data_IF_499826804663
#
_entry.id   IF_499826804663
#
_cell.length_a   1.000
_cell.length_b   1.000
_cell.length_c   1.000
_cell.angle_alpha   90.00
_cell.angle_beta   90.00
_cell.angle_gamma   90.00
#
_symmetry.space_group_name_H-M   'P 1'
#
loop_
_entity.id
_entity.type
_entity.pdbx_description
1 polymer ?
#
# COMPACT_ATOMS: atom_id res chain seq x y z
N UNK A 1 38.60 -41.85 4.21
CA UNK A 1 37.86 -41.63 4.06
C UNK A 1 37.26 -39.53 4.48
N UNK A 2 36.90 -38.39 3.90
CA UNK A 2 36.48 -38.70 2.60
C UNK A 2 35.84 -37.46 2.80
N UNK A 3 36.13 -36.08 2.02
CA UNK A 3 36.06 -35.20 1.52
C UNK A 3 35.38 -34.19 2.52
N UNK A 4 36.17 -32.33 2.41
CA UNK A 4 35.71 -31.67 2.39
C UNK A 4 35.73 -31.03 0.48
N UNK A 5 34.77 -30.51 -0.08
CA UNK A 5 35.29 -29.53 -0.33
C UNK A 5 34.47 -27.85 -0.28
N UNK A 6 35.13 -26.72 0.14
CA UNK A 6 34.70 -25.24 -0.76
C UNK A 6 33.87 -25.12 -0.87
N UNK A 7 32.55 -24.22 0.01
CA UNK A 7 31.34 -23.24 -0.30
C UNK A 7 32.04 -21.57 -0.17
N UNK A 8 33.14 -21.03 -0.73
CA UNK A 8 33.46 -19.73 -0.78
C UNK A 8 33.36 -18.96 0.10
N UNK A 9 34.61 -18.53 0.99
CA UNK A 9 35.37 -17.28 1.13
C UNK A 9 35.25 -16.18 0.25
N UNK A 10 33.70 -16.32 -0.40
CA UNK A 10 33.29 -14.96 -1.06
C UNK A 10 33.56 -13.48 -0.17
N UNK A 11 35.04 -12.96 -0.64
CA UNK A 11 34.95 -11.26 0.22
C UNK A 11 33.93 -10.96 0.42
N UNK A 12 33.31 -10.78 1.48
CA UNK A 12 31.25 -10.69 1.85
C UNK A 12 31.66 -9.11 2.01
N UNK A 13 31.52 -8.81 0.63
CA UNK A 13 31.10 -7.07 1.31
C UNK A 13 30.01 -6.87 1.86
N UNK A 14 30.49 -5.89 3.00
CA UNK A 14 29.04 -5.79 4.03
C UNK A 14 27.39 -5.19 3.61
N UNK A 15 26.60 -5.87 3.62
CA UNK A 15 25.15 -5.81 3.38
C UNK A 15 24.46 -4.00 4.01
N UNK A 16 24.55 -3.09 3.34
CA UNK A 16 23.49 -2.08 3.93
C UNK A 16 22.10 -2.46 3.86
N UNK A 17 21.11 -2.53 4.63
CA UNK A 17 19.71 -2.40 5.05
C UNK A 17 19.29 -1.31 5.35
N UNK A 18 18.41 -0.78 4.75
CA UNK A 18 17.58 0.38 5.38
C UNK A 18 16.22 -0.71 5.95
N UNK A 19 15.94 -0.43 7.45
CA UNK A 19 15.07 -0.88 8.00
C UNK A 19 14.18 0.49 8.89
N UNK A 20 12.57 0.38 8.51
CA UNK A 20 11.91 1.28 8.76
C UNK A 20 10.50 1.09 8.92
N UNK A 21 9.47 1.20 9.64
CA UNK A 21 8.02 1.07 10.21
C UNK A 21 8.28 0.45 11.42
N UNK A 22 7.55 -0.18 12.35
CA UNK A 22 7.04 -1.02 13.30
C UNK A 22 8.91 -1.25 14.52
N UNK A 23 9.37 -0.86 14.28
CA UNK A 23 11.21 -0.91 14.79
C UNK A 23 11.29 -0.05 15.83
N UNK A 24 12.34 -0.07 16.92
CA UNK A 24 12.70 0.44 18.39
C UNK A 24 13.43 1.57 17.34
N UNK A 25 14.15 0.96 16.60
CA UNK A 25 15.04 2.23 16.49
C UNK A 25 15.41 2.27 14.45
N UNK A 26 14.77 2.73 13.91
CA UNK A 26 14.16 2.64 12.07
C UNK A 26 15.79 3.68 12.06
N UNK A 27 16.61 2.94 10.50
CA UNK A 27 17.81 3.44 10.49
C UNK A 27 18.26 2.66 8.82
N UNK A 28 19.39 2.87 8.88
CA UNK A 28 20.62 1.51 7.81
C UNK A 28 21.76 1.04 8.76
N UNK A 29 21.21 -0.37 8.65
CA UNK A 29 22.60 -1.34 9.48
C UNK A 29 23.01 -2.43 8.19
N UNK A 30 24.35 -2.26 8.86
CA UNK A 30 25.32 -3.09 8.31
C UNK A 30 24.99 -4.86 8.82
N UNK A 31 24.60 -5.59 8.07
CA UNK A 31 24.60 -7.04 7.68
C UNK A 31 25.45 -7.73 7.51
N UNK A 32 25.85 -8.87 7.68
CA UNK A 32 26.89 -9.71 6.78
C UNK A 32 25.94 -9.95 5.21
N UNK A 33 26.93 -10.49 4.39
CA UNK A 33 25.73 -11.13 3.27
C UNK A 33 24.87 -12.28 3.47
N UNK A 34 24.38 -12.52 2.88
CA UNK A 34 23.21 -13.64 3.01
C UNK A 34 22.74 -13.46 4.68
N UNK A 35 22.66 -12.74 5.63
CA UNK A 35 21.74 -12.89 6.60
C UNK A 35 20.50 -12.44 6.50
N UNK A 36 19.43 -12.78 7.56
CA UNK A 36 18.15 -13.17 7.59
C UNK A 36 17.94 -11.67 7.96
N UNK A 37 16.41 -11.58 7.19
CA UNK A 37 15.86 -10.00 7.57
C UNK A 37 15.66 -9.82 9.29
N UNK A 38 15.80 -11.38 9.93
CA UNK A 38 15.50 -10.94 11.68
C UNK A 38 16.97 -10.81 12.01
N UNK A 39 17.53 -10.45 11.80
CA UNK A 39 19.38 -10.17 11.86
C UNK A 39 19.56 -8.55 11.97
N UNK A 40 18.51 -7.94 10.90
CA UNK A 40 18.31 -6.73 10.75
C UNK A 40 17.87 -5.96 11.71
N UNK A 41 16.42 -6.45 11.80
CA UNK A 41 15.92 -5.72 12.81
C UNK A 41 16.06 -6.45 14.06
N UNK A 42 16.61 -7.19 14.22
CA UNK A 42 17.43 -7.14 15.91
C UNK A 42 18.06 -5.98 15.76
N UNK A 43 19.32 -5.80 15.28
CA UNK A 43 20.07 -4.61 15.23
C UNK A 43 19.25 -3.29 15.11
N UNK A 44 18.07 -3.12 14.48
CA UNK A 44 17.02 -2.25 14.79
C UNK A 44 16.62 -2.60 16.21
N UNK A 45 16.59 -2.95 17.32
CA UNK A 45 16.29 -2.82 18.35
C UNK A 45 15.66 -3.80 18.41
N UNK A 46 14.70 -4.30 17.49
CA UNK A 46 13.78 -5.68 17.70
C UNK A 46 12.28 -4.90 17.07
N UNK A 47 11.14 -5.99 17.00
CA UNK A 47 10.02 -5.02 16.63
C UNK A 47 9.13 -4.53 17.84
N UNK A 48 8.65 -3.74 17.46
CA UNK A 48 7.78 -2.99 18.63
C UNK A 48 6.67 -4.14 18.90
N UNK A 49 5.80 -3.28 19.80
CA UNK A 49 4.40 -4.38 20.68
C UNK A 49 3.46 -4.12 19.23
N UNK A 50 3.52 -2.91 18.63
CA UNK A 50 2.58 -2.51 17.63
C UNK A 50 3.11 -3.23 15.82
N UNK A 51 4.28 -4.04 16.13
CA UNK A 51 4.86 -4.63 14.91
C UNK A 51 3.70 -5.93 14.80
N UNK A 52 3.10 -6.13 13.47
CA UNK A 52 2.46 -7.27 12.73
C UNK A 52 3.54 -8.20 12.42
N UNK A 53 3.77 -9.38 12.83
CA UNK A 53 4.92 -10.06 12.88
C UNK A 53 3.77 -11.13 11.75
N UNK A 54 2.56 -11.46 11.65
CA UNK A 54 1.83 -12.54 10.69
C UNK A 54 2.35 -11.94 8.92
N UNK A 55 1.92 -10.40 8.89
CA UNK A 55 2.20 -10.13 7.90
C UNK A 55 3.72 -9.86 7.25
N UNK A 56 4.88 -10.57 8.12
CA UNK A 56 6.07 -9.89 8.08
C UNK A 56 6.91 -11.24 8.05
N UNK A 57 7.94 -11.81 6.87
CA UNK A 57 8.94 -12.68 6.25
C UNK A 57 9.79 -12.31 7.13
N UNK A 58 9.97 -12.80 8.62
CA UNK A 58 11.34 -12.25 9.35
C UNK A 58 12.59 -13.69 8.34
N UNK A 59 12.70 -14.61 7.83
CA UNK A 59 13.04 -15.72 7.15
C UNK A 59 14.16 -15.69 6.29
N UNK A 60 13.71 -14.15 5.59
CA UNK A 60 13.59 -13.71 3.83
C UNK A 60 15.27 -13.53 3.93
N UNK A 61 15.81 -13.39 3.09
CA UNK A 61 17.21 -12.90 3.05
C UNK A 61 17.52 -11.55 2.53
N UNK A 62 18.26 -11.02 2.96
CA UNK A 62 18.52 -9.22 2.99
C UNK A 62 19.57 -9.11 2.01
N UNK A 63 19.45 -8.40 1.19
CA UNK A 63 19.97 -8.09 -0.26
C UNK A 63 20.94 -6.43 0.45
N UNK A 64 21.83 -6.37 -0.85
CA UNK A 64 22.66 -4.67 -0.73
C UNK A 64 21.91 -3.81 -1.21
N UNK A 65 21.21 -2.35 -0.52
CA UNK A 65 20.22 -1.64 -0.64
C UNK A 65 19.00 -1.90 -0.77
N UNK A 66 18.67 -2.95 0.03
CA UNK A 66 17.27 -3.51 0.37
C UNK A 66 16.70 -2.53 1.58
N UNK A 67 15.15 -2.50 1.31
CA UNK A 67 14.48 -0.96 1.97
C UNK A 67 13.65 -2.77 2.90
N UNK A 68 13.49 -2.50 4.15
CA UNK A 68 12.87 -3.80 5.51
C UNK A 68 11.44 -2.73 5.93
N UNK A 69 10.55 -2.98 5.46
CA UNK A 69 9.28 -1.83 5.83
C UNK A 69 8.91 -2.75 7.28
N UNK A 70 8.44 -2.93 8.21
CA UNK A 70 7.71 -3.59 9.43
C UNK A 70 6.69 -2.81 9.64
N UNK A 71 5.57 -3.66 9.13
CA UNK A 71 3.82 -3.41 9.24
C UNK A 71 3.72 -2.81 10.37
N UNK A 72 2.91 -2.25 11.02
CA UNK A 72 2.37 -2.01 12.14
C UNK A 72 0.68 -2.89 12.30
N UNK A 73 0.36 -3.28 13.53
CA UNK A 73 -0.74 -3.97 13.57
C UNK A 73 -2.23 -3.12 13.21
N UNK A 74 -3.08 -3.47 12.35
CA UNK A 74 -4.33 -2.70 12.60
C UNK A 74 -4.17 -1.55 11.38
N UNK A 75 -2.83 -1.47 10.62
CA UNK A 75 -2.42 -0.48 9.23
C UNK A 75 -2.95 -1.26 8.16
N UNK A 76 -3.98 -1.20 8.18
CA UNK A 76 -4.45 -1.73 6.37
C UNK A 76 -3.86 -1.61 5.56
N UNK A 77 -3.44 -0.35 5.16
CA UNK A 77 -2.37 0.16 4.30
C UNK A 77 -0.98 -0.87 3.99
N UNK A 78 -0.46 -1.12 5.41
CA UNK A 78 0.39 -1.74 4.67
C UNK A 78 0.46 -3.43 4.56
N UNK A 79 -0.57 -3.90 4.90
CA UNK A 79 -0.63 -4.93 4.28
C UNK A 79 -0.61 -5.50 2.31
N UNK A 80 -1.14 -4.04 1.99
CA UNK A 80 -1.24 -3.68 0.68
C UNK A 80 -0.18 -3.65 0.03
N UNK A 81 1.00 -3.03 0.69
CA UNK A 81 2.33 -2.52 0.13
C UNK A 81 3.70 -3.59 0.43
N UNK A 82 3.16 -4.91 1.71
CA UNK A 82 4.22 -5.56 1.41
C UNK A 82 4.05 -7.05 0.20
N UNK A 83 2.72 -7.21 -0.45
CA UNK A 83 2.12 -7.91 -1.54
C UNK A 83 2.78 -6.84 -2.65
N UNK A 84 2.95 -5.90 -2.40
CA UNK A 84 3.92 -5.25 -3.96
C UNK A 84 5.23 -5.11 -3.95
N UNK A 85 5.72 -5.43 -2.55
CA UNK A 85 7.39 -5.76 -2.63
C UNK A 85 7.99 -7.28 -2.84
N UNK A 86 7.01 -8.10 -2.80
CA UNK A 86 7.50 -9.67 -2.49
C UNK A 86 7.34 -9.90 -4.38
N UNK A 87 7.62 -9.29 -5.13
CA UNK A 87 7.27 -9.92 -6.53
C UNK A 87 8.13 -9.02 -7.19
N UNK A 88 9.55 -9.69 -7.81
CA UNK A 88 10.22 -9.09 -9.11
C UNK A 88 9.25 -9.04 -10.17
N UNK A 89 9.41 -7.98 -10.90
CA UNK A 89 9.08 -7.99 -12.32
C UNK A 89 8.05 -9.43 -12.94
N UNK A 90 6.50 -8.88 -13.44
CA UNK A 90 5.71 -8.91 -14.38
C UNK A 90 5.24 -8.11 -15.25
N UNK A 91 5.68 -7.54 -16.01
CA UNK A 91 4.99 -6.64 -16.88
C UNK A 91 3.45 -7.32 -17.15
N UNK A 92 2.81 -6.83 -17.14
CA UNK A 92 1.23 -6.67 -18.06
C UNK A 92 0.11 -6.60 -16.74
N UNK A 93 -0.73 -5.53 -17.16
CA UNK A 93 -1.89 -5.85 -17.71
C UNK A 93 -3.28 -5.90 -16.10
N UNK A 94 -3.97 -5.15 -16.23
CA UNK A 94 -5.11 -4.73 -15.64
C UNK A 94 -5.47 -5.44 -14.83
N UNK A 95 -6.91 -4.60 -13.80
CA UNK A 95 -7.88 -5.45 -13.00
C UNK A 95 -7.41 -5.62 -11.57
N UNK A 96 -7.77 -5.10 -10.70
CA UNK A 96 -8.80 -5.20 -9.73
C UNK A 96 -8.87 -4.36 -8.09
N UNK A 97 -8.81 -3.32 -8.17
CA UNK A 97 -8.90 -2.84 -7.04
C UNK A 97 -10.74 -2.91 -6.95
N UNK A 98 -11.08 -3.39 -7.13
CA UNK A 98 -12.38 -3.78 -6.73
C UNK A 98 -13.01 -2.95 -5.27
N UNK A 99 -13.83 -1.82 -5.46
CA UNK A 99 -13.68 -1.41 -4.06
C UNK A 99 -14.52 -2.36 -3.01
N UNK A 100 -14.24 -2.16 -1.76
CA UNK A 100 -14.64 -3.34 -0.76
C UNK A 100 -15.94 -2.62 -0.96
N UNK A 101 -16.76 -3.66 -1.12
CA UNK A 101 -18.11 -3.26 -1.02
C UNK A 101 -18.36 -2.93 0.42
N UNK A 102 -18.41 -1.99 0.70
CA UNK A 102 -18.92 -1.56 1.99
C UNK A 102 -18.01 -0.43 2.51
N UNK A 103 -16.99 0.58 1.94
CA UNK A 103 -16.72 1.84 2.20
C UNK A 103 -17.54 2.70 1.86
N UNK A 104 -18.19 3.51 2.60
CA UNK A 104 -18.30 4.74 1.39
C UNK A 104 -17.62 5.56 1.05
N UNK A 105 -17.25 6.03 -0.30
CA UNK A 105 -16.88 6.56 -1.00
C UNK A 105 -16.19 8.30 -0.55
N UNK A 106 -15.70 9.01 -0.50
CA UNK A 106 -15.44 10.52 0.06
C UNK A 106 -15.31 11.36 -0.96
N UNK A 107 -16.38 12.34 -1.36
CA UNK A 107 -16.78 12.84 -2.57
C UNK A 107 -15.76 13.61 -2.34
N UNK A 108 -15.18 14.26 -1.43
CA UNK A 108 -14.39 15.80 -0.86
C UNK A 108 -12.57 15.13 -1.71
N UNK A 109 -12.52 13.87 -1.41
CA UNK A 109 -11.16 12.53 -1.37
C UNK A 109 -11.07 11.72 -2.72
N UNK A 110 -12.12 11.84 -3.28
CA UNK A 110 -12.25 10.66 -4.40
C UNK A 110 -11.35 10.79 -5.60
N UNK A 111 -10.61 10.08 -6.10
CA UNK A 111 -10.09 10.00 -7.21
C UNK A 111 -10.96 9.82 -8.01
N UNK A 112 -10.67 10.84 -9.30
CA UNK A 112 -11.57 10.32 -10.78
C UNK A 112 -11.72 8.79 -11.41
N UNK A 113 -10.61 8.47 -10.62
CA UNK A 113 -10.91 6.51 -10.74
C UNK A 113 -11.64 5.87 -10.03
N UNK A 114 -11.55 6.56 -8.49
CA UNK A 114 -12.71 5.86 -7.60
C UNK A 114 -14.12 6.08 -7.97
N UNK A 115 -14.08 7.51 -8.34
CA UNK A 115 -15.97 7.63 -9.09
C UNK A 115 -16.21 7.38 -10.14
N UNK A 116 -15.29 6.74 -11.30
CA UNK A 116 -15.62 5.59 -12.25
C UNK A 116 -15.83 4.74 -11.84
N UNK A 117 -14.93 4.01 -11.11
CA UNK A 117 -15.65 2.77 -10.47
C UNK A 117 -17.24 2.12 -9.89
N UNK A 118 -17.83 3.54 -9.43
CA UNK A 118 -19.26 3.47 -9.31
C UNK A 118 -20.08 3.44 -10.51
N UNK A 119 -21.32 2.29 -10.08
CA UNK A 119 -21.99 2.30 -11.62
C UNK A 119 -22.84 3.04 -11.96
N UNK A 120 -22.91 2.96 -13.11
CA UNK A 120 -23.65 4.54 -14.03
C UNK A 120 -22.91 5.66 -13.61
N UNK A 121 -21.56 6.01 -13.08
CA UNK A 121 -20.51 6.88 -13.30
C UNK A 121 -19.79 6.51 -14.26
N UNK A 122 -19.47 7.57 -15.46
CA UNK A 122 -18.30 7.69 -16.35
C UNK A 122 -17.18 8.19 -16.43
N UNK A 123 -16.25 8.51 -17.28
CA UNK A 123 -14.95 9.27 -17.33
C UNK A 123 -15.30 10.53 -17.58
N UNK A 124 -16.35 11.10 -18.21
CA UNK A 124 -17.01 12.13 -18.25
C UNK A 124 -17.55 12.99 -16.75
N UNK A 125 -18.27 12.06 -15.90
CA UNK A 125 -19.10 12.28 -14.76
C UNK A 125 -18.20 12.50 -13.96
N UNK A 126 -16.92 11.99 -13.50
CA UNK A 126 -15.92 11.95 -12.94
C UNK A 126 -15.37 13.31 -13.05
N UNK A 127 -15.25 13.30 -14.49
CA UNK A 127 -14.52 14.92 -14.19
C UNK A 127 -15.08 16.03 -13.78
N UNK A 128 -16.48 15.75 -14.24
CA UNK A 128 -17.60 17.08 -13.66
C UNK A 128 -17.71 17.34 -11.97
N UNK A 129 -17.56 15.84 -11.62
CA UNK A 129 -17.56 15.93 -9.93
C UNK A 129 -16.51 16.81 -9.44
N UNK A 130 -15.22 16.31 -10.25
CA UNK A 130 -13.87 16.44 -9.80
C UNK A 130 -14.16 18.06 -10.01
N UNK A 131 -14.54 18.92 -11.29
CA UNK A 131 -14.44 19.93 -11.81
C UNK A 131 -15.38 20.88 -10.67
N UNK A 132 -16.57 20.14 -10.13
CA UNK A 132 -17.50 21.03 -9.12
C UNK A 132 -16.69 21.11 -7.99
N UNK A 133 -15.85 19.75 -7.17
CA UNK A 133 -15.16 20.18 -6.13
C UNK A 133 -14.25 20.95 -6.16
N UNK A 134 -13.60 21.42 -7.61
CA UNK A 134 -12.83 22.58 -7.14
C UNK A 134 -13.11 23.75 -7.27
N UNK A 135 -14.43 24.16 -8.06
CA UNK A 135 -15.00 25.21 -7.70
C UNK A 135 -15.57 26.13 -6.61
N UNK A 136 -16.76 24.38 -5.64
CA UNK A 136 -17.36 24.58 -4.76
C UNK A 136 -16.09 24.11 -3.14
N UNK A 137 -14.81 23.92 -3.32
CA UNK A 137 -14.03 23.34 -2.34
C UNK A 137 -14.40 22.52 -1.70
N UNK A 138 -15.12 21.48 -1.99
CA UNK A 138 -15.80 20.59 -1.88
C UNK A 138 -17.13 19.96 -1.62
N UNK A 139 -17.46 19.23 -1.22
CA UNK A 139 -18.81 18.26 -1.31
C UNK A 139 -19.12 18.59 0.16
N UNK A 140 -20.18 19.45 0.81
CA UNK A 140 -21.04 20.03 2.08
C UNK A 140 -21.72 18.57 2.65
N UNK A 141 -22.77 18.47 1.42
CA UNK A 141 -23.80 16.92 1.39
C UNK A 141 -23.63 16.54 0.30
N UNK A 142 -24.58 15.26 0.35
CA UNK A 142 -24.29 14.43 -0.89
C UNK A 142 -25.54 14.88 -2.06
N UNK A 143 -26.53 15.75 -1.26
CA UNK A 143 -27.03 16.19 -2.36
C UNK A 143 -26.90 17.37 -3.54
N UNK A 144 -25.59 17.64 -3.28
CA UNK A 144 -24.56 18.52 -3.92
C UNK A 144 -24.41 17.70 -5.73
N UNK A 145 -24.45 16.25 -5.33
CA UNK A 145 -24.04 15.72 -7.08
C UNK A 145 -25.36 15.96 -7.50
N UNK A 146 -26.04 16.33 -6.99
CA UNK A 146 -27.65 16.66 -8.19
C UNK A 146 -27.51 17.90 -9.18
N UNK A 147 -26.45 18.89 -8.57
CA UNK A 147 -25.89 20.02 -9.20
C UNK A 147 -24.72 19.49 -10.01
N UNK A 148 -24.27 18.51 -10.20
CA UNK A 148 -22.84 18.25 -11.18
C UNK A 148 -24.10 17.53 -12.22
N UNK A 149 -23.76 18.53 -13.77
CA UNK A 149 -24.05 18.17 -14.83
C UNK A 149 -23.98 16.19 -15.39
N UNK A 150 -25.03 15.78 -15.21
CA UNK A 150 -25.23 14.69 -15.74
C UNK A 150 -25.66 13.56 -14.75
N UNK A 151 -25.56 14.14 -13.36
CA UNK A 151 -26.00 13.14 -12.31
C UNK A 151 -27.64 13.05 -12.16
N UNK A 152 -28.36 12.08 -12.76
CA UNK A 152 -29.93 12.09 -12.51
C UNK A 152 -30.02 11.38 -11.57
N UNK A 153 -31.38 11.34 -11.04
CA UNK A 153 -31.91 10.80 -10.33
C UNK A 153 -31.69 9.52 -9.65
N UNK A 154 -31.65 8.48 -10.74
CA UNK A 154 -31.33 7.11 -10.60
C UNK A 154 -30.29 7.13 -10.12
N UNK A 155 -29.17 8.21 -10.33
CA UNK A 155 -27.99 8.14 -10.34
C UNK A 155 -27.74 8.27 -8.34
N UNK A 156 -28.21 9.55 -8.59
CA UNK A 156 -27.81 9.78 -6.91
C UNK A 156 -28.54 9.26 -6.18
N UNK A 157 -29.49 7.95 -6.09
CA UNK A 157 -29.97 7.36 -5.63
C UNK A 157 -28.81 5.88 -5.39
N UNK A 158 -28.04 5.65 -6.06
CA UNK A 158 -27.38 4.25 -6.02
C UNK A 158 -25.98 5.64 -5.55
N UNK A 159 -25.73 6.44 -6.07
CA UNK A 159 -24.34 7.11 -5.84
C UNK A 159 -24.85 7.65 -3.77
N UNK A 160 -25.91 7.76 -3.35
CA UNK A 160 -25.48 8.39 -1.88
C UNK A 160 -26.00 6.98 -0.99
N UNK A 161 -25.91 5.78 -1.18
CA UNK A 161 -25.84 4.73 -0.84
C UNK A 161 -24.19 3.99 -0.50
N UNK A 162 -23.30 4.81 -1.39
CA UNK A 162 -21.99 4.50 -1.79
C UNK A 162 -21.33 5.40 -1.60
N UNK A 163 -21.61 6.59 -0.99
CA UNK A 163 -20.87 7.65 -1.10
C UNK A 163 -21.03 8.29 0.61
N UNK A 164 -19.97 9.63 1.02
CA UNK A 164 -20.38 10.05 1.66
C UNK A 164 -18.95 11.81 1.56
N UNK A 165 -19.81 13.02 2.15
CA UNK A 165 -19.33 14.32 2.15
C UNK A 165 -18.35 14.11 2.21
#
# INVERSE_FOLDING_TARGET
AGSAPGGAEAASRPVFVHVAGAVRSPGIYRVPPGSRVAVAVRKAGGLTRRADLMAFNLAATVRDAQQVIVPRRGDAAATAALAAAGGSSAAGGAAAAAGTPGQPISLSTATPEQLDGLDGIGPKLSQAIIAYRNQHKGFKSVEELREVDGIGEKRFATLSKAVRP
#
